data_IF_750883949592
#
_entry.id   IF_750883949592
#
_cell.length_a   1.000
_cell.length_b   1.000
_cell.length_c   1.000
_cell.angle_alpha   90.00
_cell.angle_beta   90.00
_cell.angle_gamma   90.00
#
_symmetry.space_group_name_H-M   'P 1'
#
loop_
_entity.id
_entity.type
_entity.pdbx_description
1 polymer ?
#
# COMPACT_ATOMS: atom_id res chain seq x y z
N UNK A 1 39.35 -23.44 -41.83
CA UNK A 1 38.70 -22.57 -41.82
C UNK A 1 37.61 -22.79 -41.09
N UNK A 2 37.30 -23.20 -39.82
CA UNK A 2 35.70 -23.23 -39.24
C UNK A 2 35.39 -23.16 -37.63
N UNK A 3 36.46 -22.26 -36.92
CA UNK A 3 36.35 -22.66 -35.65
C UNK A 3 36.23 -21.48 -35.05
N UNK A 4 36.28 -20.24 -35.87
CA UNK A 4 35.46 -18.88 -35.16
C UNK A 4 34.00 -18.53 -35.08
N UNK A 5 33.79 -19.48 -35.63
CA UNK A 5 32.05 -18.82 -35.88
C UNK A 5 30.96 -19.68 -34.68
N UNK A 6 31.95 -20.25 -34.18
CA UNK A 6 30.89 -20.72 -32.43
C UNK A 6 30.87 -19.90 -31.59
N UNK A 7 31.81 -19.35 -31.21
CA UNK A 7 32.18 -18.33 -29.97
C UNK A 7 31.37 -17.50 -29.84
N UNK A 8 31.11 -16.81 -30.84
CA UNK A 8 30.51 -15.43 -31.07
C UNK A 8 28.86 -15.84 -30.26
N UNK A 9 28.21 -17.20 -30.88
CA UNK A 9 26.98 -17.23 -30.72
C UNK A 9 27.02 -17.73 -29.78
N UNK A 10 27.95 -18.65 -29.14
CA UNK A 10 27.84 -19.04 -27.30
C UNK A 10 27.72 -17.79 -26.74
N UNK A 11 28.49 -16.54 -26.93
CA UNK A 11 28.61 -15.24 -26.08
C UNK A 11 27.28 -14.52 -25.74
N UNK A 12 26.43 -14.72 -27.23
CA UNK A 12 25.09 -14.20 -27.16
C UNK A 12 23.72 -15.05 -26.01
N UNK A 13 23.84 -15.88 -25.99
CA UNK A 13 23.07 -17.01 -25.46
C UNK A 13 23.31 -16.47 -24.15
N UNK A 14 24.85 -16.96 -23.55
CA UNK A 14 24.82 -16.38 -21.40
C UNK A 14 23.94 -15.10 -21.15
N UNK A 15 23.89 -13.88 -21.75
CA UNK A 15 23.50 -12.93 -21.89
C UNK A 15 21.93 -12.62 -21.63
N UNK A 16 21.38 -13.38 -22.60
CA UNK A 16 19.80 -13.67 -22.34
C UNK A 16 19.39 -14.17 -21.05
N UNK A 17 19.97 -15.20 -20.86
CA UNK A 17 19.13 -15.66 -19.43
C UNK A 17 19.80 -15.56 -18.37
N UNK A 18 20.20 -14.13 -18.04
CA UNK A 18 20.67 -13.39 -16.39
C UNK A 18 19.34 -12.86 -16.34
N UNK A 19 18.23 -12.66 -17.35
CA UNK A 19 17.02 -11.23 -17.07
C UNK A 19 16.06 -11.89 -16.52
N UNK A 20 15.81 -13.61 -16.37
CA UNK A 20 14.83 -14.03 -16.07
C UNK A 20 15.30 -14.59 -14.80
N UNK A 21 15.72 -14.39 -13.91
CA UNK A 21 16.19 -14.55 -12.66
C UNK A 21 16.70 -13.40 -11.44
N UNK A 22 15.96 -12.56 -11.80
CA UNK A 22 15.57 -11.49 -10.66
C UNK A 22 14.65 -12.07 -9.41
N UNK A 23 14.85 -12.21 -8.06
CA UNK A 23 13.72 -12.39 -7.30
C UNK A 23 13.17 -11.08 -7.34
N UNK A 24 12.02 -11.09 -7.14
CA UNK A 24 11.44 -9.69 -7.11
C UNK A 24 11.72 -9.39 -5.61
N UNK A 25 12.47 -8.55 -5.23
CA UNK A 25 12.52 -8.31 -3.61
C UNK A 25 11.03 -7.01 -3.59
N UNK A 26 10.60 -7.72 -2.71
CA UNK A 26 9.66 -7.36 -2.37
C UNK A 26 9.99 -5.79 -1.50
N UNK A 27 9.81 -4.90 -1.92
CA UNK A 27 9.92 -3.47 -0.83
C UNK A 27 8.82 -3.68 0.70
N UNK A 28 8.75 -3.44 1.65
CA UNK A 28 8.66 -3.02 2.68
C UNK A 28 7.25 -2.18 2.43
N UNK A 29 5.79 -2.49 2.54
CA UNK A 29 4.73 -1.28 2.01
C UNK A 29 5.69 0.06 2.57
N UNK A 30 5.24 1.04 2.18
CA UNK A 30 5.59 2.66 2.58
C UNK A 30 4.52 2.87 3.94
N UNK A 31 5.68 3.95 4.65
CA UNK A 31 5.06 3.77 6.40
C UNK A 31 3.34 4.29 5.95
N UNK A 32 2.92 5.56 5.14
CA UNK A 32 1.57 5.64 4.82
C UNK A 32 0.28 4.48 4.27
N UNK A 33 0.95 4.10 4.04
CA UNK A 33 0.12 2.36 3.53
C UNK A 33 -0.16 1.61 4.73
N UNK A 34 1.20 1.54 5.50
CA UNK A 34 1.18 0.82 7.06
C UNK A 34 -0.40 1.62 7.84
N UNK A 35 -0.34 3.08 8.02
CA UNK A 35 -0.77 3.67 9.05
C UNK A 35 -1.96 4.06 8.27
N UNK A 36 -2.56 3.43 6.81
CA UNK A 36 -3.95 3.72 6.62
C UNK A 36 -4.62 2.17 6.38
N UNK A 37 -3.80 1.32 6.20
CA UNK A 37 -4.59 -0.17 6.70
C UNK A 37 -4.64 -0.59 7.99
N UNK A 38 -4.24 0.56 9.16
CA UNK A 38 -4.26 0.32 10.74
C UNK A 38 -5.41 1.36 10.91
N UNK A 39 -5.52 2.11 10.26
CA UNK A 39 -6.83 2.89 10.24
C UNK A 39 -8.52 2.32 9.98
N UNK A 40 -8.07 1.74 8.59
CA UNK A 40 -8.45 1.27 7.71
C UNK A 40 -9.01 -0.31 8.73
N UNK A 41 -8.49 -1.40 9.34
CA UNK A 41 -8.76 -2.04 10.38
C UNK A 41 -9.80 -1.66 11.45
N UNK A 42 -9.01 -0.55 11.93
CA UNK A 42 -10.32 -0.35 12.92
C UNK A 42 -11.44 -0.08 12.52
N UNK A 43 -11.49 0.55 11.05
CA UNK A 43 -12.45 1.03 10.87
C UNK A 43 -13.60 -0.36 10.62
N UNK A 44 -13.14 -1.29 9.77
CA UNK A 44 -13.95 -2.52 9.48
C UNK A 44 -14.48 -2.94 11.17
N UNK A 45 -13.47 -2.88 11.89
CA UNK A 45 -13.66 -3.31 13.46
C UNK A 45 -15.33 -2.47 14.15
N UNK A 46 -15.01 -1.23 14.01
CA UNK A 46 -15.78 -0.45 14.32
C UNK A 46 -17.22 -0.91 13.86
N UNK A 47 -17.26 -0.81 12.03
CA UNK A 47 -18.37 -1.07 11.14
C UNK A 47 -19.75 -2.03 11.51
N UNK A 48 -18.49 -3.03 11.97
CA UNK A 48 -18.86 -4.86 12.37
C UNK A 48 -20.06 -4.29 14.21
N UNK A 49 -19.65 -3.39 14.63
CA UNK A 49 -19.50 -3.06 15.97
C UNK A 49 -20.83 -2.33 16.39
N UNK A 50 -22.38 -2.84 16.19
CA UNK A 50 -23.42 -1.70 16.30
C UNK A 50 -23.62 -1.37 17.51
N UNK A 51 -23.03 -1.97 18.40
CA UNK A 51 -23.36 -1.01 20.04
C UNK A 51 -22.75 0.31 20.16
N UNK A 52 -21.05 0.11 19.69
CA UNK A 52 -20.69 1.38 19.41
C UNK A 52 -21.03 2.50 18.39
N UNK A 53 -22.25 2.03 17.61
CA UNK A 53 -22.58 2.94 16.25
C UNK A 53 -23.23 3.70 17.04
N UNK A 54 -24.06 3.26 18.48
CA UNK A 54 -25.12 4.70 18.96
C UNK A 54 -24.63 5.47 19.24
N UNK A 55 -23.19 5.64 19.46
CA UNK A 55 -22.48 6.69 19.72
C UNK A 55 -21.59 7.69 18.99
N UNK A 56 -22.17 8.90 19.03
CA UNK A 56 -21.29 9.45 18.00
C UNK A 56 -19.75 10.03 18.05
N UNK A 57 -19.52 9.93 19.21
CA UNK A 57 -18.07 10.03 19.25
C UNK A 57 -17.10 8.99 18.95
N UNK A 58 -17.29 7.67 18.70
CA UNK A 58 -17.02 6.40 18.28
C UNK A 58 -16.92 6.71 16.65
N UNK A 59 -18.03 7.25 16.22
CA UNK A 59 -17.37 7.72 15.05
C UNK A 59 -16.22 8.58 14.90
N UNK A 60 -15.96 10.00 15.22
CA UNK A 60 -15.39 10.69 15.12
C UNK A 60 -13.65 10.22 15.76
N UNK A 61 -14.35 9.68 16.45
CA UNK A 61 -12.61 8.92 17.27
C UNK A 61 -12.12 7.59 16.04
N UNK A 62 -13.02 7.15 15.44
CA UNK A 62 -12.59 6.68 14.18
C UNK A 62 -11.84 7.31 12.70
N UNK A 63 -12.49 8.78 12.35
CA UNK A 63 -12.33 9.28 11.81
C UNK A 63 -11.27 10.15 12.02
N UNK A 64 -10.72 10.17 13.24
CA UNK A 64 -9.40 10.99 13.52
C UNK A 64 -8.07 10.45 13.32
N UNK A 65 -8.56 8.86 13.31
CA UNK A 65 -7.73 7.71 13.10
C UNK A 65 -7.09 8.26 11.38
N UNK A 66 -8.31 8.32 10.22
CA UNK A 66 -7.76 8.96 8.89
C UNK A 66 -6.93 10.11 8.89
N UNK A 67 -7.31 11.41 9.70
CA UNK A 67 -7.10 12.39 9.58
C UNK A 67 -5.70 12.48 10.09
N UNK A 68 -5.14 12.01 11.26
CA UNK A 68 -3.91 11.74 11.61
C UNK A 68 -2.77 10.71 10.35
N UNK A 69 -3.53 10.10 9.19
CA UNK A 69 -2.68 9.88 8.39
C UNK A 69 -2.45 10.79 6.83
N UNK A 70 -3.51 12.01 6.62
CA UNK A 70 -3.74 12.99 6.03
C UNK A 70 -2.68 14.17 6.90
N UNK A 71 -2.65 14.22 8.41
CA UNK A 71 -1.36 15.17 8.78
C UNK A 71 -0.36 14.31 8.60
N UNK A 72 0.07 13.73 8.96
CA UNK A 72 1.43 12.98 8.50
C UNK A 72 2.03 12.72 7.24
N UNK A 73 1.04 12.37 6.16
CA UNK A 73 1.21 12.46 4.66
C UNK A 73 0.67 12.97 3.87
N UNK A 74 1.00 14.45 3.90
CA UNK A 74 -0.30 15.11 3.08
C UNK A 74 -0.51 15.14 1.44
N UNK A 75 0.84 14.63 1.25
CA UNK A 75 1.26 14.42 -0.38
C UNK A 75 1.23 13.37 -1.18
N UNK A 76 0.75 12.51 -0.45
CA UNK A 76 0.68 10.65 -0.63
C UNK A 76 -1.11 11.08 -0.90
N UNK A 77 -1.38 9.52 -2.18
CA UNK A 77 -2.64 9.28 -2.83
C UNK A 77 -3.38 8.77 -1.22
N UNK A 78 -2.64 8.12 -0.27
CA UNK A 78 -3.31 7.94 0.57
C UNK A 78 -4.07 8.82 1.74
N UNK A 79 -3.31 10.58 2.16
CA UNK A 79 -3.67 11.50 2.02
C UNK A 79 -5.13 11.71 1.89
N UNK A 80 -5.40 11.52 0.27
CA UNK A 80 -6.86 11.86 -0.14
C UNK A 80 -7.96 10.59 0.14
N UNK A 81 -7.24 9.62 0.37
CA UNK A 81 -8.29 7.93 0.56
C UNK A 81 -9.13 8.57 2.31
N UNK A 82 -7.93 9.00 2.36
CA UNK A 82 -8.43 8.86 4.58
C UNK A 82 -8.61 9.77 4.66
N UNK A 83 -8.65 11.19 3.80
CA UNK A 83 -9.91 12.68 4.25
C UNK A 83 -11.16 11.96 3.59
N UNK A 84 -11.09 11.43 2.51
CA UNK A 84 -12.79 10.85 1.94
C UNK A 84 -13.45 10.46 2.87
N UNK A 85 -12.67 9.29 3.47
CA UNK A 85 -13.02 7.89 5.02
C UNK A 85 -13.51 8.73 5.72
N UNK A 86 -12.75 9.30 6.17
CA UNK A 86 -12.82 10.53 7.42
C UNK A 86 -14.39 11.64 7.26
N UNK A 87 -14.59 12.02 5.79
CA UNK A 87 -15.65 12.61 5.73
C UNK A 87 -16.90 12.11 5.88
N UNK A 88 -16.90 10.74 4.94
CA UNK A 88 -17.81 10.16 5.64
C UNK A 88 -18.52 9.61 6.82
N UNK A 89 -17.33 9.33 7.64
CA UNK A 89 -17.57 8.94 9.52
C UNK A 89 -18.09 10.28 9.88
N UNK A 90 -17.67 11.45 9.18
CA UNK A 90 -18.36 12.18 10.16
C UNK A 90 -19.96 12.88 9.44
N UNK A 91 -20.75 12.70 8.16
CA UNK A 91 -21.64 12.64 8.08
C UNK A 91 -22.69 10.96 8.57
N UNK A 92 -21.79 10.32 8.21
CA UNK A 92 -22.67 8.80 9.02
C UNK A 92 -23.68 9.59 10.40
#
# INVERSE_FOLDING_TARGET
MKRFRKSCLFLLVLATNFVAWQPAVLADPPPEEIAYQKARRAFYRFKADKARQKYRHNWQNVAKLFERVADRWPDTSRAADALFTAGKLYLD
#
